data_IF_504632904662
#
_entry.id   IF_504632904662
#
_cell.length_a   1.000
_cell.length_b   1.000
_cell.length_c   1.000
_cell.angle_alpha   90.00
_cell.angle_beta   90.00
_cell.angle_gamma   90.00
#
_symmetry.space_group_name_H-M   'P 1'
#
loop_
_entity.id
_entity.type
_entity.pdbx_description
1 polymer ?
#
# COMPACT_ATOMS: atom_id res chain seq x y z
N UNK A 1 4.65 3.02 23.79
CA UNK A 1 5.55 2.17 23.28
C UNK A 1 4.62 1.82 21.40
N UNK A 2 4.08 1.04 21.75
CA UNK A 2 3.02 0.40 20.80
C UNK A 2 3.18 1.27 19.62
N UNK A 3 2.93 2.66 19.70
CA UNK A 3 2.46 3.26 18.35
C UNK A 3 3.53 3.36 17.44
N UNK A 4 5.23 3.93 17.52
CA UNK A 4 5.99 3.15 17.33
C UNK A 4 6.56 2.53 15.86
N UNK A 5 5.95 1.56 16.29
CA UNK A 5 6.20 0.09 15.55
C UNK A 5 5.14 0.08 14.64
N UNK A 6 3.63 -0.04 15.18
CA UNK A 6 3.02 0.62 14.20
C UNK A 6 3.37 1.60 12.98
N UNK A 7 3.94 2.74 13.03
CA UNK A 7 4.26 3.92 12.22
C UNK A 7 5.29 3.11 11.21
N UNK A 8 6.42 2.30 11.87
CA UNK A 8 7.90 2.00 11.14
C UNK A 8 7.20 1.01 10.29
N UNK A 9 6.52 -0.12 11.27
CA UNK A 9 6.31 -1.40 10.32
C UNK A 9 5.24 -1.38 9.25
N UNK A 10 3.61 -0.69 10.00
CA UNK A 10 2.53 -1.27 9.32
C UNK A 10 2.41 0.18 8.51
N UNK A 11 2.48 0.94 8.70
CA UNK A 11 1.92 2.85 8.44
C UNK A 11 3.65 2.76 7.10
N UNK A 12 4.34 2.60 7.56
CA UNK A 12 5.56 2.35 6.45
C UNK A 12 5.40 1.52 5.43
N UNK A 13 5.05 0.11 5.46
CA UNK A 13 3.93 -0.82 4.51
C UNK A 13 3.24 -0.60 3.55
N UNK A 14 2.43 -0.29 4.29
CA UNK A 14 0.75 0.40 3.73
C UNK A 14 0.79 1.48 3.14
N UNK A 15 1.89 2.64 2.75
CA UNK A 15 2.27 3.83 2.37
C UNK A 15 2.81 2.95 1.10
N UNK A 16 3.80 2.25 1.05
CA UNK A 16 5.08 1.40 -0.19
C UNK A 16 3.99 0.67 -0.93
N UNK A 17 2.77 -0.02 -0.33
CA UNK A 17 2.06 -0.77 -0.98
C UNK A 17 0.37 -0.22 -1.23
N UNK A 18 0.26 0.76 -0.97
CA UNK A 18 -1.01 1.47 -1.21
C UNK A 18 -1.82 1.43 -2.88
N UNK A 19 -1.58 1.64 -4.05
CA UNK A 19 -1.91 0.58 -4.80
C UNK A 19 -2.16 -0.28 -5.38
N UNK A 20 -1.13 -1.48 -4.79
CA UNK A 20 -0.70 -2.74 -5.42
C UNK A 20 -1.70 -4.15 -5.12
N UNK A 21 -2.21 -4.43 -5.82
CA UNK A 21 -2.74 -5.78 -4.87
C UNK A 21 -1.86 -6.92 -4.47
N UNK A 22 -2.30 -6.88 -3.02
CA UNK A 22 -1.32 -7.81 -2.04
C UNK A 22 -0.84 -9.42 -1.98
N UNK A 23 -2.31 -9.68 -2.83
CA UNK A 23 -2.67 -10.93 -3.19
C UNK A 23 -1.86 -11.45 -4.46
N UNK A 24 -1.77 -10.48 -5.02
CA UNK A 24 -0.69 -10.64 -6.60
C UNK A 24 1.03 -10.98 -6.07
N UNK A 25 1.21 -10.91 -4.64
CA UNK A 25 2.49 -10.48 -4.49
C UNK A 25 2.87 -11.93 -4.57
N UNK A 26 4.15 -13.03 -4.88
CA UNK A 26 4.81 -14.26 -5.12
C UNK A 26 3.15 -15.16 -5.58
N UNK A 27 3.05 -16.31 -4.72
CA UNK A 27 1.79 -17.13 -4.98
C UNK A 27 0.56 -16.76 -4.04
N UNK A 28 0.84 -15.39 -3.69
CA UNK A 28 -0.42 -15.12 -2.43
C UNK A 28 -0.37 -15.84 -0.82
N UNK A 29 0.71 -16.17 -1.06
CA UNK A 29 1.05 -16.99 0.39
C UNK A 29 1.22 -15.98 1.50
N UNK A 30 2.15 -14.55 1.25
CA UNK A 30 2.48 -13.51 1.77
C UNK A 30 1.32 -12.74 2.37
N UNK A 31 0.10 -12.17 1.49
CA UNK A 31 -0.68 -11.62 1.79
C UNK A 31 -1.50 -12.35 2.92
N UNK A 32 -1.63 -13.48 3.25
CA UNK A 32 -2.79 -14.80 4.36
C UNK A 32 -1.73 -14.74 5.69
N UNK A 33 -0.55 -14.52 5.32
CA UNK A 33 0.46 -14.75 6.34
C UNK A 33 0.49 -12.80 7.11
N UNK A 34 0.66 -12.25 6.28
CA UNK A 34 0.54 -10.46 6.70
C UNK A 34 -0.87 -10.53 7.46
N UNK A 35 -2.09 -10.83 6.49
CA UNK A 35 -3.45 -10.65 7.27
C UNK A 35 -3.67 -11.47 8.98
N UNK A 36 -2.77 -12.84 9.01
CA UNK A 36 -3.00 -13.29 10.43
C UNK A 36 -2.43 -12.36 11.45
N UNK A 37 -0.82 -12.36 11.33
CA UNK A 37 0.18 -11.58 11.90
C UNK A 37 -1.00 -9.86 12.42
N UNK A 38 -1.50 -9.43 11.33
CA UNK A 38 -1.98 -7.82 11.44
C UNK A 38 -3.44 -8.40 12.20
N UNK A 39 -3.97 -9.60 11.99
CA UNK A 39 -5.03 -9.19 12.76
C UNK A 39 -4.60 -10.28 14.03
N UNK A 40 -4.03 -10.58 14.79
CA UNK A 40 -3.55 -10.89 15.92
C UNK A 40 -2.77 -9.57 16.56
N UNK A 41 -2.55 -8.87 15.98
CA UNK A 41 -1.55 -7.70 16.26
C UNK A 41 -2.34 -6.65 17.29
N UNK A 42 -3.93 -6.43 16.37
CA UNK A 42 -5.11 -5.79 16.25
C UNK A 42 -5.72 -6.42 17.57
N UNK A 43 -6.23 -7.26 17.86
CA UNK A 43 -6.69 -8.07 18.75
C UNK A 43 -6.61 -8.17 20.31
N UNK A 44 -4.98 -8.16 20.00
CA UNK A 44 -4.36 -8.48 21.57
C UNK A 44 -3.82 -7.04 21.74
N UNK A 45 -3.34 -6.08 20.88
CA UNK A 45 -3.46 -4.69 21.68
C UNK A 45 -4.96 -4.14 21.65
N UNK A 46 -6.04 -4.82 21.75
CA UNK A 46 -6.90 -4.47 21.86
C UNK A 46 -7.64 -4.97 23.62
N UNK A 47 -6.98 -6.35 23.62
CA UNK A 47 -7.19 -6.96 24.90
C UNK A 47 -6.32 -6.53 26.07
N UNK A 48 -5.03 -5.62 25.75
CA UNK A 48 -4.15 -5.80 26.33
C UNK A 48 -4.81 -4.30 27.29
N UNK A 49 -4.87 -3.03 26.17
CA UNK A 49 -5.72 -2.03 26.37
C UNK A 49 -6.87 -2.27 27.48
N UNK A 50 -7.90 -2.93 27.22
CA UNK A 50 -8.66 -3.46 28.13
C UNK A 50 -8.56 -4.01 29.66
N UNK A 51 -7.42 -4.78 29.52
CA UNK A 51 -6.76 -5.55 30.99
C UNK A 51 -6.33 -4.15 31.84
N UNK A 52 -5.40 -3.27 31.13
CA UNK A 52 -5.16 -1.91 31.91
C UNK A 52 -5.96 -1.45 32.84
N UNK A 53 -6.88 -1.56 32.56
CA UNK A 53 -7.87 -0.96 33.42
C UNK A 53 -8.49 -1.64 35.07
N UNK A 54 -8.05 -2.59 34.28
CA UNK A 54 -8.33 -3.85 35.45
C UNK A 54 -7.20 -4.05 36.34
N UNK A 55 -7.17 -4.89 37.84
CA UNK A 55 -6.00 -5.01 38.33
C UNK A 55 -5.16 -6.25 38.26
N UNK A 56 -5.09 -6.63 36.68
CA UNK A 56 -4.40 -7.33 36.33
C UNK A 56 -3.58 -7.15 35.16
N UNK A 57 -2.95 -5.79 36.04
CA UNK A 57 -1.44 -5.36 35.08
C UNK A 57 -0.67 -6.28 34.31
N UNK A 58 -0.35 -7.51 35.66
CA UNK A 58 1.10 -8.18 34.67
C UNK A 58 0.50 -8.83 33.30
N UNK A 59 -0.51 -8.87 33.03
CA UNK A 59 -1.25 -9.82 32.06
C UNK A 59 -1.40 -8.72 31.03
N UNK A 60 -1.32 -7.56 30.81
CA UNK A 60 -1.61 -6.66 29.68
C UNK A 60 -0.03 -6.38 29.26
N UNK A 61 1.04 -6.23 30.55
CA UNK A 61 2.09 -6.09 29.65
C UNK A 61 2.91 -7.62 29.07
N UNK A 62 2.05 -8.53 29.46
CA UNK A 62 2.68 -10.05 28.71
C UNK A 62 1.98 -9.61 27.17
N UNK A 63 0.84 -9.36 27.22
CA UNK A 63 0.00 -8.88 25.77
C UNK A 63 1.16 -8.52 24.99
N UNK A 64 1.35 -6.77 25.72
CA UNK A 64 2.22 -6.16 24.79
C UNK A 64 3.65 -6.68 24.34
N UNK A 65 4.59 -7.75 25.19
CA UNK A 65 5.40 -8.33 24.77
C UNK A 65 5.41 -9.00 23.44
N UNK A 66 4.04 -9.97 23.76
CA UNK A 66 3.66 -11.17 22.81
C UNK A 66 3.34 -9.94 21.73
N UNK A 67 2.55 -8.56 21.70
CA UNK A 67 2.41 -8.11 20.20
C UNK A 67 3.61 -7.24 19.86
N UNK A 68 4.70 -6.79 20.79
CA UNK A 68 5.88 -6.29 20.32
C UNK A 68 6.66 -7.80 19.13
N UNK A 69 6.90 -8.87 19.76
CA UNK A 69 7.31 -10.12 18.90
C UNK A 69 6.19 -10.10 17.96
N UNK A 70 5.27 -9.85 17.51
CA UNK A 70 4.70 -10.11 16.80
C UNK A 70 4.80 -9.04 15.42
N UNK A 71 5.27 -7.98 16.05
CA UNK A 71 5.70 -7.04 15.30
C UNK A 71 7.20 -6.80 14.35
N UNK A 72 7.53 -8.02 15.21
CA UNK A 72 9.05 -8.28 15.11
C UNK A 72 9.05 -9.55 13.55
N UNK A 73 8.33 -10.40 14.26
CA UNK A 73 7.73 -11.35 13.40
C UNK A 73 7.24 -10.58 11.95
N UNK A 74 6.29 -9.58 11.67
CA UNK A 74 5.75 -9.31 10.38
C UNK A 74 7.08 -7.61 9.42
N UNK A 75 7.87 -7.57 10.35
CA UNK A 75 8.40 -6.76 9.51
C UNK A 75 9.55 -7.75 9.04
N UNK A 76 10.01 -8.92 9.54
CA UNK A 76 10.70 -9.96 8.89
C UNK A 76 9.90 -10.48 7.93
N UNK A 77 9.01 -11.04 7.99
CA UNK A 77 7.97 -11.44 6.74
C UNK A 77 7.82 -10.32 5.51
N UNK A 78 7.99 -9.04 5.90
CA UNK A 78 7.97 -7.89 4.73
C UNK A 78 9.63 -7.80 4.16
N UNK A 79 10.59 -8.21 5.33
CA UNK A 79 12.03 -8.05 4.67
C UNK A 79 12.13 -9.53 3.71
N UNK A 80 11.66 -10.31 4.01
CA UNK A 80 12.20 -12.04 3.73
C UNK A 80 11.35 -11.54 1.97
N UNK A 81 10.36 -10.95 2.22
CA UNK A 81 9.31 -11.01 0.71
C UNK A 81 9.82 -9.83 -0.03
N UNK A 82 10.78 -8.70 0.57
CA UNK A 82 10.96 -7.48 -0.54
C UNK A 82 11.01 -7.20 -1.11
N UNK A 83 12.01 -8.26 -1.95
CA UNK A 83 12.16 -8.27 -3.68
C UNK A 83 10.74 -8.16 -4.13
N UNK A 84 9.67 -9.45 -3.93
CA UNK A 84 8.52 -9.71 -4.66
C UNK A 84 7.53 -8.69 -4.53
N UNK A 85 7.68 -7.25 -3.67
CA UNK A 85 7.13 -6.51 -3.21
C UNK A 85 7.41 -5.71 -4.07
N UNK A 86 8.96 -5.49 -4.16
CA UNK A 86 9.40 -4.41 -5.09
C UNK A 86 8.92 -4.39 -6.57
N UNK A 87 8.62 -5.75 -7.20
CA UNK A 87 8.71 -6.16 -8.10
C UNK A 87 6.88 -5.59 -8.75
N UNK A 88 6.19 -6.08 -7.67
CA UNK A 88 4.33 -5.67 -7.68
C UNK A 88 4.35 -4.49 -7.69
N UNK A 89 5.20 -3.41 -6.79
CA UNK A 89 5.21 -2.00 -7.12
C UNK A 89 5.59 -1.35 -8.46
N UNK A 90 6.51 -1.93 -9.01
CA UNK A 90 6.96 -1.55 -10.24
C UNK A 90 6.24 -1.76 -11.29
N UNK A 91 6.09 -2.74 -11.12
CA UNK A 91 4.77 -3.50 -12.51
C UNK A 91 3.83 -2.69 -12.38
N UNK A 92 3.03 -2.48 -11.41
CA UNK A 92 2.05 -1.53 -11.04
C UNK A 92 2.37 -0.54 -11.69
N UNK A 93 3.50 0.50 -11.55
CA UNK A 93 3.97 1.34 -11.59
C UNK A 93 3.68 1.81 -13.00
N UNK A 94 4.33 1.22 -13.82
CA UNK A 94 4.58 0.28 -15.37
C UNK A 94 3.34 0.31 -16.05
N UNK A 95 2.32 -0.38 -15.92
CA UNK A 95 1.31 -0.62 -16.04
C UNK A 95 0.49 0.15 -16.17
N UNK A 96 0.32 1.42 -14.91
CA UNK A 96 0.09 3.20 -15.18
C UNK A 96 0.55 3.95 -15.91
N UNK A 97 1.98 3.85 -15.71
CA UNK A 97 2.42 4.67 -16.88
C UNK A 97 1.94 4.35 -18.52
N UNK A 98 2.08 2.98 -19.00
CA UNK A 98 1.78 3.12 -20.20
C UNK A 98 0.47 3.05 -20.46
N UNK A 99 -0.38 3.03 -19.19
CA UNK A 99 -1.74 3.30 -19.57
C UNK A 99 -2.15 4.74 -19.86
N UNK A 100 -1.64 5.38 -19.19
CA UNK A 100 -1.11 6.90 -19.64
C UNK A 100 -1.00 7.34 -20.79
N UNK A 101 0.43 6.38 -21.20
CA UNK A 101 0.97 6.95 -22.48
C UNK A 101 -0.18 6.61 -23.10
N UNK A 102 -0.64 5.52 -23.76
CA UNK A 102 -1.86 4.71 -24.66
C UNK A 102 -2.90 5.92 -24.42
N UNK A 103 -3.50 6.25 -23.29
CA UNK A 103 -4.45 7.44 -23.24
C UNK A 103 -3.79 8.78 -24.24
N UNK A 104 -2.68 9.18 -23.82
CA UNK A 104 -1.97 10.25 -24.32
C UNK A 104 -1.79 10.35 -26.33
N UNK A 105 -1.38 8.88 -26.69
CA UNK A 105 -1.61 8.58 -28.24
C UNK A 105 -2.71 8.50 -28.35
N UNK A 106 -4.04 8.17 -28.10
CA UNK A 106 -5.03 8.03 -28.16
C UNK A 106 -5.71 9.42 -28.28
N UNK A 107 -5.38 10.64 -27.57
CA UNK A 107 -6.02 11.72 -27.39
C UNK A 107 -5.20 12.63 -29.04
N UNK A 108 -3.67 12.37 -28.78
CA UNK A 108 -2.89 12.76 -30.39
C UNK A 108 -4.05 12.55 -31.47
N UNK A 109 -3.36 10.98 -31.57
CA UNK A 109 -4.61 10.38 -33.06
C UNK A 109 -5.96 11.20 -33.15
N UNK A 110 -6.63 11.17 -31.89
CA UNK A 110 -7.85 11.86 -31.95
C UNK A 110 -7.99 13.12 -32.43
N UNK A 111 -6.92 14.03 -31.99
CA UNK A 111 -6.76 14.92 -32.57
C UNK A 111 -6.19 15.53 -34.15
N UNK A 112 -5.36 14.61 -34.23
CA UNK A 112 -4.81 14.02 -35.62
C UNK A 112 -5.83 13.89 -36.95
N UNK A 113 -6.81 12.82 -36.09
CA UNK A 113 -7.61 13.13 -37.34
C UNK A 113 -8.88 14.13 -37.06
N UNK A 114 -9.19 14.85 -35.73
CA UNK A 114 -9.70 16.39 -35.70
C UNK A 114 -8.89 17.45 -36.33
N UNK A 115 -7.61 17.56 -36.34
CA UNK A 115 -7.01 18.67 -37.32
C UNK A 115 -7.46 18.27 -38.82
N UNK A 116 -7.67 17.35 -39.21
CA UNK A 116 -8.07 17.37 -40.58
C UNK A 116 -9.71 18.41 -40.55
N UNK A 117 -10.19 18.78 -39.31
CA UNK A 117 -11.24 20.06 -38.81
C UNK A 117 -10.99 20.91 -37.75
N UNK A 118 -9.79 20.45 -36.97
CA UNK A 118 -9.71 21.53 -35.60
C UNK A 118 -8.51 22.38 -35.36
N UNK A 119 -8.02 23.54 -35.47
CA UNK A 119 -6.50 23.96 -35.39
C UNK A 119 -6.21 23.77 -33.85
N UNK A 120 -4.75 23.29 -34.29
CA UNK A 120 -3.78 23.11 -32.99
C UNK A 120 -3.99 23.66 -32.29
N UNK A 121 -4.14 24.96 -31.99
CA UNK A 121 -3.88 25.97 -30.60
C UNK A 121 -4.80 25.80 -29.85
N UNK A 122 -6.48 25.12 -30.20
CA UNK A 122 -7.38 25.13 -28.96
C UNK A 122 -7.09 23.84 -28.42
N UNK A 123 -6.23 23.05 -28.88
CA UNK A 123 -5.82 21.66 -28.53
C UNK A 123 -4.71 22.11 -26.74
N UNK A 124 -4.09 22.63 -27.18
CA UNK A 124 -3.37 22.60 -25.65
C UNK A 124 -4.03 23.43 -24.56
N UNK A 125 -5.23 24.38 -24.98
CA UNK A 125 -5.57 24.89 -23.82
C UNK A 125 -6.17 23.89 -23.22
N UNK A 126 -7.17 23.34 -23.70
CA UNK A 126 -8.00 21.98 -22.94
C UNK A 126 -7.12 21.05 -22.06
N UNK A 127 -5.80 20.59 -22.65
CA UNK A 127 -4.94 20.03 -22.06
C UNK A 127 -4.34 20.74 -20.92
N UNK A 128 -4.51 22.22 -21.20
CA UNK A 128 -3.60 22.64 -20.02
C UNK A 128 -4.85 23.36 -18.45
N UNK A 129 -5.90 23.06 -18.77
CA UNK A 129 -7.56 23.41 -18.15
C UNK A 129 -7.75 22.77 -17.49
N UNK A 130 -6.89 21.36 -17.64
CA UNK A 130 -7.42 20.41 -16.70
C UNK A 130 -5.91 19.90 -15.52
N UNK A 131 -4.76 20.65 -15.27
CA UNK A 131 -3.99 21.05 -14.87
C UNK A 131 -4.17 22.40 -13.76
N UNK A 132 -5.18 23.09 -14.08
CA UNK A 132 -5.12 24.61 -13.15
C UNK A 132 -6.30 23.99 -12.56
#
# INVERSE_FOLDING_TARGET
MNVKLYDIVIKKFSKRTKYIDLVSIGNGEFYIEYKKHRQYIIENLKKAKLLEIKPEKEDAICLYEQVHNKYAELELLITKNDTNIGWAVVKFSVKRALAFLGWLMSAIISGFISSNVIPWNEMWKCVLSWFT
#
